data_IF_712764975262
#
_entry.id   IF_712764975262
#
_cell.length_a   1.000
_cell.length_b   1.000
_cell.length_c   1.000
_cell.angle_alpha   90.00
_cell.angle_beta   90.00
_cell.angle_gamma   90.00
#
_symmetry.space_group_name_H-M   'P 1'
#
loop_
_entity.id
_entity.type
_entity.pdbx_description
1 polymer ?
#
# COMPACT_ATOMS: atom_id res chain seq x y z
N UNK A 1 17.61 -11.01 9.35
CA UNK A 1 16.80 -9.33 9.62
C UNK A 1 15.66 -10.11 10.09
N UNK A 2 14.95 -10.72 11.14
CA UNK A 2 13.63 -10.52 11.78
C UNK A 2 12.35 -9.93 10.68
N UNK A 3 11.62 -11.27 10.29
CA UNK A 3 10.48 -10.95 9.24
C UNK A 3 8.92 -11.69 10.10
N UNK A 4 8.20 -10.43 10.51
CA UNK A 4 6.75 -10.77 11.15
C UNK A 4 5.65 -11.39 9.85
N UNK A 5 4.60 -12.41 9.87
CA UNK A 5 4.20 -12.41 8.81
C UNK A 5 2.58 -12.51 9.35
N UNK A 6 2.00 -11.99 9.17
CA UNK A 6 0.14 -12.10 9.69
C UNK A 6 -0.23 -13.95 9.38
N UNK A 7 -0.61 -14.61 9.34
CA UNK A 7 -1.49 -15.88 9.25
C UNK A 7 -2.39 -15.96 8.56
N UNK A 8 -2.27 -16.54 7.74
CA UNK A 8 -3.21 -16.39 6.39
C UNK A 8 -4.92 -16.97 7.13
N UNK A 9 -5.16 -17.52 8.28
CA UNK A 9 -6.55 -17.63 9.04
C UNK A 9 -6.87 -15.80 9.27
N UNK A 10 -5.99 -15.71 9.42
CA UNK A 10 -6.27 -13.72 9.48
C UNK A 10 -6.94 -13.26 8.43
N UNK A 11 -7.01 -13.39 7.15
CA UNK A 11 -7.51 -12.73 5.71
C UNK A 11 -8.64 -14.32 5.19
N UNK A 12 -8.83 -15.35 5.64
CA UNK A 12 -9.57 -16.09 5.84
C UNK A 12 -11.41 -15.21 5.78
N UNK A 13 -12.07 -15.32 4.76
CA UNK A 13 -13.61 -15.00 4.39
C UNK A 13 -13.75 -13.38 4.60
N UNK A 14 -13.28 -12.85 4.34
CA UNK A 14 -13.45 -11.24 4.43
C UNK A 14 -14.25 -10.71 3.31
N UNK A 15 -15.02 -9.81 4.09
CA UNK A 15 -15.94 -9.30 3.26
C UNK A 15 -15.93 -8.91 2.03
N UNK A 16 -16.54 -9.60 0.84
CA UNK A 16 -15.69 -8.89 -0.33
C UNK A 16 -14.33 -8.38 -1.18
N UNK A 17 -13.98 -9.80 -0.55
CA UNK A 17 -12.72 -10.35 -0.78
C UNK A 17 -11.94 -11.63 -1.49
N UNK A 18 -12.77 -12.04 -2.33
CA UNK A 18 -12.54 -13.37 -2.76
C UNK A 18 -11.48 -13.77 -3.82
N UNK A 19 -10.24 -12.86 -3.34
CA UNK A 19 -9.26 -12.53 -4.48
C UNK A 19 -8.10 -13.82 -4.19
N UNK A 20 -7.61 -14.27 -5.21
CA UNK A 20 -6.57 -14.87 -4.89
C UNK A 20 -5.13 -14.53 -4.51
N UNK A 21 -4.29 -14.79 -3.35
CA UNK A 21 -2.65 -14.04 -2.76
C UNK A 21 -2.33 -14.51 -3.93
N UNK A 22 -1.17 -13.43 -4.72
CA UNK A 22 0.33 -14.06 -5.36
C UNK A 22 1.07 -13.33 -4.58
N UNK A 23 2.30 -13.63 -5.04
CA UNK A 23 3.56 -13.12 -4.06
C UNK A 23 4.75 -13.34 -5.01
N UNK A 24 5.23 -11.77 -4.90
CA UNK A 24 6.86 -11.61 -5.37
C UNK A 24 7.85 -11.84 -4.38
N UNK A 25 9.31 -12.48 -4.58
CA UNK A 25 10.23 -12.69 -3.99
C UNK A 25 10.92 -11.43 -4.15
N UNK A 26 10.91 -10.49 -3.32
CA UNK A 26 11.47 -9.18 -3.72
C UNK A 26 13.15 -9.45 -3.10
N UNK A 27 14.34 -8.80 -3.26
CA UNK A 27 15.26 -8.39 -2.61
C UNK A 27 15.81 -9.07 -0.96
N UNK A 28 16.21 -9.58 -0.57
CA UNK A 28 16.53 -9.89 0.88
C UNK A 28 15.60 -11.21 0.93
N UNK A 29 15.56 -11.54 0.31
CA UNK A 29 14.09 -12.62 0.64
C UNK A 29 12.86 -12.57 1.26
N UNK A 30 12.47 -10.90 1.15
CA UNK A 30 11.03 -10.56 1.73
C UNK A 30 9.74 -10.78 0.67
N UNK A 31 8.92 -11.28 1.32
CA UNK A 31 8.04 -11.74 0.42
C UNK A 31 6.96 -10.74 0.48
N UNK A 32 6.74 -9.99 -0.90
CA UNK A 32 6.01 -8.90 -1.08
C UNK A 32 3.84 -9.92 -1.79
N UNK A 33 3.07 -9.73 -0.80
CA UNK A 33 1.51 -9.97 -1.55
C UNK A 33 1.41 -8.84 -2.71
N UNK A 34 0.36 -9.31 -3.90
CA UNK A 34 -0.35 -8.69 -4.46
C UNK A 34 -1.50 -9.56 -4.90
N UNK A 35 -2.75 -9.14 -5.73
CA UNK A 35 -3.76 -9.12 -6.23
C UNK A 35 -3.37 -9.20 -7.67
N UNK A 36 -4.04 -10.14 -9.11
CA UNK A 36 -3.45 -10.17 -10.12
C UNK A 36 -4.72 -11.27 -10.62
N UNK A 37 -5.91 -9.75 -10.92
CA UNK A 37 -7.03 -10.16 -11.59
C UNK A 37 -7.48 -9.94 -12.59
N UNK A 38 -8.45 -10.36 -13.61
CA UNK A 38 -8.32 -9.82 -14.92
C UNK A 38 -7.07 -10.64 -16.28
N UNK A 39 -7.68 -10.27 -17.47
CA UNK A 39 -6.21 -10.94 -18.78
C UNK A 39 -5.07 -10.33 -18.38
N UNK A 40 -4.17 -11.29 -18.26
CA UNK A 40 -2.38 -11.25 -18.13
C UNK A 40 -2.40 -10.14 -19.43
N UNK A 41 -2.82 -10.20 -20.54
CA UNK A 41 -2.24 -9.31 -21.84
C UNK A 41 -3.55 -7.96 -22.22
N UNK A 42 -4.25 -8.01 -20.92
CA UNK A 42 -5.13 -6.39 -20.63
C UNK A 42 -4.28 -5.41 -20.41
N UNK A 43 -4.67 -4.23 -20.54
CA UNK A 43 -4.19 -2.88 -19.91
C UNK A 43 -4.21 -3.05 -18.31
N UNK A 44 -2.62 -2.52 -17.46
CA UNK A 44 -3.09 -2.64 -16.79
C UNK A 44 -3.48 -1.58 -15.41
N UNK A 45 -3.95 -1.94 -14.61
CA UNK A 45 -4.19 -0.92 -13.41
C UNK A 45 -3.50 -1.50 -12.51
N UNK A 46 -2.90 -0.44 -11.90
CA UNK A 46 -1.62 -0.80 -10.84
C UNK A 46 -2.39 -0.19 -9.78
N UNK A 47 -2.93 -0.43 -8.30
CA UNK A 47 -3.51 -0.33 -7.75
C UNK A 47 -2.59 0.17 -6.31
N UNK A 48 -2.16 1.19 -5.94
CA UNK A 48 -1.42 1.28 -4.94
C UNK A 48 -1.88 2.07 -3.40
N UNK A 49 -2.48 1.25 -2.64
CA UNK A 49 -3.07 2.04 -1.31
C UNK A 49 -1.85 2.87 -0.56
N UNK A 50 -2.89 3.50 0.61
CA UNK A 50 -1.71 3.57 1.39
C UNK A 50 -2.22 3.54 3.24
N UNK A 51 -1.72 3.93 3.82
CA UNK A 51 -1.65 3.94 5.36
C UNK A 51 -3.34 4.35 6.27
N UNK A 52 -3.62 3.49 6.95
CA UNK A 52 -3.36 2.08 7.39
C UNK A 52 -3.45 0.97 6.43
N UNK A 53 -4.36 1.50 5.21
CA UNK A 53 -5.20 0.32 4.27
C UNK A 53 -3.92 -0.80 3.88
N UNK A 54 -4.53 -1.29 2.79
CA UNK A 54 -4.12 -2.71 2.04
C UNK A 54 -4.59 -2.94 0.87
N UNK A 55 -4.54 -3.79 -0.10
CA UNK A 55 -4.90 -4.29 -0.94
C UNK A 55 -6.81 -4.42 -0.76
N UNK A 56 -7.41 -4.56 -0.14
CA UNK A 56 -8.51 -4.71 0.48
C UNK A 56 -9.17 -3.52 0.12
N UNK A 57 -8.40 -2.42 0.30
CA UNK A 57 -8.90 -0.99 -0.38
C UNK A 57 -9.79 -1.15 -1.79
N UNK A 58 -8.95 -1.81 -2.63
CA UNK A 58 -9.66 -1.53 -3.87
C UNK A 58 -10.80 -2.68 -3.95
N UNK A 59 -10.94 -3.76 -3.20
CA UNK A 59 -12.06 -4.93 -3.34
C UNK A 59 -13.26 -4.44 -3.97
N UNK A 60 -13.90 -3.47 -4.11
CA UNK A 60 -14.79 -2.61 -4.96
C UNK A 60 -14.32 -2.25 -6.12
N UNK A 61 -13.26 -2.00 -5.99
CA UNK A 61 -12.69 -1.15 -7.59
C UNK A 61 -12.69 -2.52 -8.73
N UNK A 62 -11.32 -3.55 -8.16
CA UNK A 62 -11.21 -4.42 -8.85
C UNK A 62 -12.40 -5.06 -9.64
N UNK A 63 -13.73 -5.65 -9.44
CA UNK A 63 -14.61 -5.76 -10.62
C UNK A 63 -15.00 -5.13 -10.92
N UNK A 64 -14.95 -3.76 -11.10
CA UNK A 64 -14.92 -2.96 -12.28
C UNK A 64 -14.10 -2.97 -13.10
N UNK A 65 -13.09 -2.67 -12.73
CA UNK A 65 -11.71 -2.52 -13.87
C UNK A 65 -11.76 -3.54 -14.49
N UNK A 66 -11.74 -5.06 -13.94
CA UNK A 66 -11.81 -5.97 -14.64
C UNK A 66 -12.76 -6.05 -16.20
N UNK A 67 -13.98 -6.06 -15.51
CA UNK A 67 -15.17 -5.58 -16.54
C UNK A 67 -15.29 -4.40 -17.50
N UNK A 68 -14.28 -3.35 -16.83
CA UNK A 68 -13.85 -2.41 -18.21
C UNK A 68 -12.47 -2.93 -19.12
N UNK A 69 -12.39 -4.33 -19.09
CA UNK A 69 -11.08 -4.65 -19.59
C UNK A 69 -9.71 -4.77 -19.17
N UNK A 70 -9.63 -4.48 -17.84
CA UNK A 70 -8.34 -4.47 -16.84
C UNK A 70 -7.74 -5.36 -16.62
N UNK A 71 -6.36 -5.71 -16.74
CA UNK A 71 -5.59 -6.34 -15.92
C UNK A 71 -5.19 -5.44 -14.56
N UNK A 72 -5.77 -5.83 -13.08
CA UNK A 72 -5.12 -5.40 -12.01
C UNK A 72 -4.62 -5.93 -11.05
N UNK A 73 -3.55 -5.32 -10.91
CA UNK A 73 -2.17 -5.80 -10.11
C UNK A 73 -2.05 -4.92 -8.72
N UNK A 74 -2.67 -5.05 -7.71
CA UNK A 74 -2.66 -4.52 -6.56
C UNK A 74 -2.08 -5.13 -5.20
N UNK A 75 -0.27 -4.50 -5.48
CA UNK A 75 0.19 -4.90 -4.17
C UNK A 75 0.08 -4.72 -2.91
N UNK A 76 0.24 -5.16 -1.94
CA UNK A 76 0.65 -4.83 -0.28
C UNK A 76 1.84 -4.25 -0.30
N UNK A 77 2.22 -3.16 0.09
CA UNK A 77 2.89 -2.34 0.62
C UNK A 77 3.93 -3.33 1.70
N UNK A 78 5.24 -3.96 1.72
CA UNK A 78 5.76 -4.17 2.98
C UNK A 78 5.71 -3.74 4.38
N UNK A 79 5.03 -4.19 5.36
CA UNK A 79 4.49 -3.87 6.62
C UNK A 79 3.01 -3.63 6.80
N UNK A 80 2.33 -3.77 5.24
CA UNK A 80 1.14 -4.40 5.39
C UNK A 80 0.38 -5.48 4.75
N UNK A 81 -0.85 -5.34 4.96
CA UNK A 81 -1.66 -6.53 4.43
C UNK A 81 -0.64 -7.75 4.47
N UNK A 82 -0.81 -8.78 3.36
CA UNK A 82 -0.04 -10.22 3.77
C UNK A 82 1.40 -10.07 3.04
N UNK A 83 1.91 -8.86 3.00
CA UNK A 83 2.92 -8.59 2.90
C UNK A 83 4.38 -9.04 4.02
N UNK A 84 5.72 -9.27 3.94
CA UNK A 84 6.46 -9.27 4.81
C UNK A 84 6.36 -8.26 5.65
N UNK A 85 6.78 -8.29 7.10
CA UNK A 85 6.81 -6.97 7.94
C UNK A 85 8.42 -7.16 8.68
N UNK A 86 9.45 -6.85 8.15
CA UNK A 86 10.83 -6.52 8.58
C UNK A 86 10.52 -5.71 10.04
N UNK A 87 11.17 -6.17 11.26
CA UNK A 87 10.81 -5.59 12.00
C UNK A 87 11.78 -4.28 12.63
N UNK A 88 12.89 -4.38 11.95
CA UNK A 88 13.74 -3.26 11.73
C UNK A 88 13.16 -1.95 11.00
N UNK A 89 12.54 -0.84 12.47
CA UNK A 89 11.91 0.25 11.77
C UNK A 89 12.90 0.94 10.13
N UNK A 90 14.50 0.82 10.38
CA UNK A 90 15.59 1.51 9.33
C UNK A 90 15.44 1.08 8.20
N UNK A 91 14.59 -0.13 8.25
CA UNK A 91 14.07 -0.71 6.99
C UNK A 91 13.17 0.27 6.05
N UNK A 92 12.35 0.65 6.78
CA UNK A 92 11.08 1.53 5.76
C UNK A 92 11.58 2.65 5.55
N UNK A 93 12.17 3.01 4.52
CA UNK A 93 12.45 4.17 3.71
C UNK A 93 11.36 4.51 2.26
N UNK A 94 11.45 5.57 2.45
CA UNK A 94 10.81 5.71 0.80
C UNK A 94 10.96 5.08 -0.30
N UNK A 95 13.04 4.99 -0.46
CA UNK A 95 13.39 4.19 -1.45
C UNK A 95 13.33 2.95 -1.34
N UNK A 96 13.19 2.29 -0.12
CA UNK A 96 12.59 0.90 -0.05
C UNK A 96 10.97 0.78 -0.70
N UNK A 97 10.54 1.30 -0.37
CA UNK A 97 9.16 1.14 -0.43
C UNK A 97 8.76 1.53 -2.18
N UNK A 98 9.40 2.15 -2.66
CA UNK A 98 9.73 2.74 -3.91
C UNK A 98 10.02 1.44 -4.74
N UNK A 99 11.26 1.40 -4.40
CA UNK A 99 12.05 0.15 -5.26
C UNK A 99 11.37 -1.13 -5.05
N UNK A 100 10.72 -1.61 -4.39
CA UNK A 100 10.18 -2.63 -4.39
C UNK A 100 8.75 -2.90 -5.20
N UNK A 101 7.75 -1.57 -5.38
CA UNK A 101 7.59 -1.49 -6.50
C UNK A 101 7.67 -1.50 -8.18
N UNK A 102 8.96 -0.81 -8.20
CA UNK A 102 9.53 -1.33 -9.16
C UNK A 102 10.21 -2.31 -9.87
N UNK A 103 10.62 -3.05 -8.66
CA UNK A 103 10.66 -4.78 -8.95
C UNK A 103 9.90 -4.92 -9.35
N UNK A 104 8.01 -4.69 -8.48
CA UNK A 104 7.10 -5.91 -8.95
C UNK A 104 7.22 -5.43 -10.60
N UNK A 105 6.80 -4.34 -10.60
CA UNK A 105 6.66 -3.68 -12.04
C UNK A 105 7.51 -4.72 -13.30
N UNK A 106 8.79 -4.87 -12.72
CA UNK A 106 9.31 -5.08 -13.79
C UNK A 106 9.52 -6.47 -13.53
N UNK A 107 9.22 -6.99 -12.52
CA UNK A 107 9.36 -9.05 -12.37
C UNK A 107 8.10 -9.10 -13.00
N UNK A 108 6.67 -8.48 -13.43
CA UNK A 108 5.68 -8.77 -14.02
C UNK A 108 5.21 -7.88 -15.53
N UNK A 109 6.42 -7.64 -15.76
CA UNK A 109 6.57 -6.88 -17.38
C UNK A 109 5.51 -6.24 -17.72
N UNK A 110 4.87 -5.00 -16.18
CA UNK A 110 3.86 -4.30 -16.90
C UNK A 110 3.60 -3.35 -17.40
N UNK A 111 2.91 -2.92 -18.42
CA UNK A 111 2.95 -2.39 -19.53
C UNK A 111 1.63 -1.59 -19.62
N UNK A 112 1.18 -0.93 -20.17
CA UNK A 112 0.37 -0.08 -20.62
C UNK A 112 -0.92 0.62 -19.29
N UNK A 113 0.18 0.62 -17.96
CA UNK A 113 -0.16 1.19 -16.93
C UNK A 113 -1.47 2.24 -17.11
N UNK A 114 -2.32 2.15 -16.09
CA UNK A 114 -2.62 3.36 -15.46
C UNK A 114 -2.91 3.25 -14.30
N UNK A 115 -1.84 4.31 -13.09
CA UNK A 115 -1.35 3.84 -12.05
C UNK A 115 -2.88 4.34 -11.40
N UNK A 116 -3.21 3.91 -10.18
CA UNK A 116 -4.52 3.69 -9.34
C UNK A 116 -4.02 3.96 -8.08
N UNK A 117 -3.73 5.06 -7.48
CA UNK A 117 -3.23 5.85 -5.81
C UNK A 117 -4.15 6.60 -4.80
N UNK A 118 -3.53 6.47 -4.08
CA UNK A 118 -4.44 6.95 -2.56
C UNK A 118 -3.52 7.07 -1.73
N UNK A 119 -3.17 7.92 -1.14
CA UNK A 119 -2.30 8.42 0.47
C UNK A 119 -0.95 8.18 -0.05
N UNK A 120 0.05 7.51 0.72
CA UNK A 120 1.35 6.97 0.83
C UNK A 120 1.24 5.98 -0.96
N UNK A 121 0.42 5.75 -1.54
CA UNK A 121 0.57 5.41 -2.69
C UNK A 121 0.30 5.82 -3.78
N UNK A 122 -0.22 7.52 -3.41
CA UNK A 122 0.00 8.39 -4.56
C UNK A 122 1.58 9.01 -4.59
N UNK A 123 2.13 9.45 -2.82
CA UNK A 123 3.39 10.00 -2.67
C UNK A 123 4.41 9.29 -3.57
N UNK A 124 4.34 7.54 -3.20
CA UNK A 124 5.18 6.96 -3.94
C UNK A 124 4.92 6.78 -5.50
N UNK A 125 3.86 6.79 -5.68
CA UNK A 125 3.48 5.76 -6.81
C UNK A 125 4.18 6.86 -8.53
N UNK A 126 3.40 8.15 -7.63
CA UNK A 126 4.05 9.02 -8.56
C UNK A 126 5.18 9.61 -8.82
N UNK A 127 5.92 9.08 -8.52
CA UNK A 127 7.53 8.97 -8.79
C UNK A 127 7.83 8.14 -9.59
N UNK A 128 6.81 6.47 -9.38
CA UNK A 128 7.95 5.94 -10.74
C UNK A 128 7.69 6.32 -12.24
N UNK A 129 6.11 6.79 -12.53
CA UNK A 129 6.80 7.55 -14.30
C UNK A 129 7.42 7.77 -14.71
N UNK A 130 8.20 8.81 -13.75
CA UNK A 130 9.69 9.41 -13.97
C UNK A 130 10.64 9.09 -14.59
N UNK A 131 10.81 8.04 -14.04
CA UNK A 131 12.10 6.60 -14.48
C UNK A 131 11.41 5.54 -15.45
N UNK A 132 9.93 5.49 -16.08
CA UNK A 132 10.13 4.38 -16.62
C UNK A 132 8.50 4.87 -17.17
N UNK A 133 8.64 6.02 -17.95
CA UNK A 133 7.39 6.87 -18.85
C UNK A 133 6.73 5.94 -19.81
N UNK A 134 7.73 4.74 -20.45
CA UNK A 134 7.32 4.07 -21.87
C UNK A 134 6.15 3.10 -20.75
N UNK A 135 6.29 3.06 -19.80
CA UNK A 135 5.25 1.59 -18.69
C UNK A 135 3.78 2.20 -18.72
N UNK A 136 3.56 3.44 -18.52
CA UNK A 136 2.72 4.57 -17.68
C UNK A 136 1.97 5.36 -18.90
N UNK A 137 0.73 4.79 -19.27
CA UNK A 137 -0.65 6.36 -19.89
C UNK A 137 -1.45 7.02 -19.29
N UNK A 138 -1.44 6.34 -18.08
CA UNK A 138 -2.99 7.48 -17.40
C UNK A 138 -2.47 6.91 -15.56
N UNK A 139 -2.98 8.06 -14.82
CA UNK A 139 -2.90 8.34 -12.93
C UNK A 139 -4.54 8.79 -13.19
N UNK A 140 -4.90 7.80 -12.22
CA UNK A 140 -6.14 7.86 -11.46
C UNK A 140 -5.64 8.51 -10.07
N UNK A 141 -5.62 10.00 -9.15
CA UNK A 141 -4.57 10.14 -8.20
C UNK A 141 -6.21 10.50 -7.30
N UNK A 142 -6.06 9.56 -5.95
CA UNK A 142 -7.34 9.97 -4.95
C UNK A 142 -6.94 10.23 -3.79
N UNK A 143 -6.58 11.23 -2.98
CA UNK A 143 -6.71 11.93 -1.64
C UNK A 143 -5.13 11.60 -1.05
N UNK A 144 -4.60 12.30 -2.47
CA UNK A 144 -2.88 12.49 -2.04
C UNK A 144 -1.95 13.39 -2.65
N UNK A 145 -1.06 13.64 -2.33
CA UNK A 145 -0.29 15.06 -2.68
C UNK A 145 0.61 14.58 -3.19
N UNK A 146 1.83 15.44 -4.48
CA UNK A 146 3.08 15.09 -4.75
C UNK A 146 3.59 16.65 -4.18
N UNK A 147 4.65 15.63 -3.22
CA UNK A 147 5.63 16.57 -2.74
C UNK A 147 7.00 16.84 -4.01
N UNK A 148 6.95 18.05 -3.96
CA UNK A 148 8.69 18.45 -4.40
C UNK A 148 9.52 18.87 -3.51
N UNK A 149 9.39 18.52 -2.28
CA UNK A 149 10.34 18.90 -1.84
C UNK A 149 10.34 20.69 -1.16
N UNK A 150 9.62 21.95 -2.07
CA UNK A 150 9.69 23.37 -1.51
C UNK A 150 9.11 23.89 -0.63
N UNK A 151 7.82 23.29 -0.02
CA UNK A 151 7.01 23.55 0.73
C UNK A 151 6.58 22.46 2.30
N UNK A 152 6.67 23.27 2.89
CA UNK A 152 6.55 21.99 4.19
C UNK A 152 5.77 21.45 5.02
N UNK A 153 5.94 20.44 4.93
CA UNK A 153 4.72 19.90 5.47
C UNK A 153 3.16 20.50 6.22
N UNK A 154 2.68 19.83 5.75
CA UNK A 154 1.15 20.43 6.16
C UNK A 154 0.48 19.94 7.66
N UNK A 155 0.56 21.23 8.27
CA UNK A 155 -0.02 21.13 9.98
C UNK A 155 -1.19 19.35 10.30
N UNK A 156 -2.02 19.46 9.15
CA UNK A 156 -2.75 17.99 9.24
C UNK A 156 -1.58 17.09 9.40
N UNK A 157 -0.59 16.51 8.23
CA UNK A 157 0.39 15.56 8.05
C UNK A 157 1.04 15.34 9.66
N UNK A 158 1.75 16.86 9.53
CA UNK A 158 2.26 16.65 11.09
C UNK A 158 1.45 16.12 12.91
N UNK A 159 0.51 16.58 12.37
CA UNK A 159 -0.50 16.29 13.91
C UNK A 159 -1.17 14.78 13.74
N UNK A 160 -1.43 14.55 12.25
CA UNK A 160 -1.54 12.75 12.30
C UNK A 160 -0.06 12.08 12.16
N UNK A 161 1.00 12.80 11.88
CA UNK A 161 2.16 11.70 11.92
C UNK A 161 2.33 11.63 13.61
N UNK A 162 2.35 12.82 14.20
CA UNK A 162 2.71 13.05 15.90
C UNK A 162 1.33 12.26 16.84
N UNK A 163 0.37 11.89 16.06
CA UNK A 163 -0.65 11.07 16.45
C UNK A 163 -0.88 9.43 15.98
N UNK A 164 -0.29 9.46 15.09
CA UNK A 164 0.20 7.70 15.00
C UNK A 164 1.42 6.89 15.81
N UNK A 165 2.23 8.16 15.55
CA UNK A 165 3.50 7.62 16.35
C UNK A 165 3.19 7.37 18.35
N UNK A 166 2.35 7.81 18.54
CA UNK A 166 2.08 8.03 20.00
C UNK A 166 0.80 6.81 20.69
N UNK A 167 0.56 6.11 19.25
CA UNK A 167 -0.55 4.96 19.49
C UNK A 167 0.30 3.79 19.15
N UNK A 168 0.95 3.49 19.46
CA UNK A 168 1.46 2.15 19.04
C UNK A 168 0.34 0.94 18.65
N UNK A 169 -0.64 0.81 19.76
CA UNK A 169 -1.75 -0.35 19.65
C UNK A 169 -2.96 0.26 19.18
N UNK A 170 -3.11 1.25 17.86
CA UNK A 170 -3.94 1.74 17.47
C UNK A 170 -5.16 0.84 17.14
N UNK A 171 -6.36 0.93 17.28
CA UNK A 171 -7.22 0.15 16.83
C UNK A 171 -7.73 0.50 15.29
N UNK A 172 -7.16 -0.16 14.32
CA UNK A 172 -7.37 0.20 13.48
C UNK A 172 -8.50 -0.08 12.91
N UNK A 173 -9.83 -1.38 13.25
CA UNK A 173 -11.23 -1.16 12.60
C UNK A 173 -11.88 -0.21 13.24
N UNK A 174 -11.59 0.74 14.92
CA UNK A 174 -12.52 1.99 15.02
C UNK A 174 -11.92 2.83 14.07
N UNK A 175 -10.79 2.97 13.81
CA UNK A 175 -9.78 3.84 13.06
C UNK A 175 -10.77 4.15 11.80
N UNK A 176 -10.81 3.22 10.89
CA UNK A 176 -11.62 3.35 9.42
C UNK A 176 -12.92 3.77 9.64
N UNK A 177 -13.99 2.91 10.83
CA UNK A 177 -15.11 2.92 11.14
C UNK A 177 -15.43 4.67 11.28
N UNK A 178 -14.49 5.10 12.03
CA UNK A 178 -14.88 6.87 11.99
C UNK A 178 -14.32 7.56 10.67
N UNK A 179 -13.51 6.81 9.89
CA UNK A 179 -13.34 7.82 8.96
C UNK A 179 -14.24 7.21 7.78
N UNK A 180 -14.98 6.39 7.28
CA UNK A 180 -16.20 5.64 7.01
C UNK A 180 -16.98 5.24 7.81
N UNK A 181 -18.17 5.83 8.14
CA UNK A 181 -18.98 5.47 9.44
C UNK A 181 -20.13 4.14 8.24
N UNK A 182 -20.24 4.70 7.42
CA UNK A 182 -21.39 3.12 6.34
C UNK A 182 -20.51 2.33 6.75
N UNK A 183 -19.18 1.58 6.59
CA UNK A 183 -18.55 0.49 6.83
C UNK A 183 -19.48 -0.38 8.29
N UNK A 184 -19.28 -1.75 7.55
CA UNK A 184 -19.79 -2.36 8.36
C UNK A 184 -18.92 -3.31 9.27
N UNK A 185 -19.39 -3.71 10.89
CA UNK A 185 -17.90 -4.12 11.29
C UNK A 185 -17.33 -5.51 11.00
N UNK A 186 -17.52 -6.13 9.74
CA UNK A 186 -16.87 -7.26 9.35
C UNK A 186 -15.95 -6.28 8.26
N UNK A 187 -16.57 -5.03 7.84
CA UNK A 187 -15.47 -4.40 6.70
C UNK A 187 -14.12 -3.94 7.60
N UNK A 188 -14.52 -3.14 9.28
CA UNK A 188 -13.76 -2.76 9.64
C UNK A 188 -12.75 -3.90 10.28
N UNK A 189 -13.33 -4.93 10.40
CA UNK A 189 -12.26 -5.75 10.95
C UNK A 189 -11.48 -6.43 9.87
N UNK A 190 -11.67 -6.41 8.75
CA UNK A 190 -11.21 -6.78 7.66
C UNK A 190 -9.86 -5.87 7.30
N UNK A 191 -10.10 -4.56 7.57
CA UNK A 191 -8.91 -3.60 7.53
C UNK A 191 -8.05 -3.73 8.65
N UNK A 192 -8.25 -4.15 9.89
CA UNK A 192 -7.93 -4.56 10.94
C UNK A 192 -6.84 -6.15 10.92
N UNK A 193 -7.60 -6.93 10.09
CA UNK A 193 -6.78 -7.92 9.72
C UNK A 193 -5.69 -8.59 9.90
N UNK A 194 -4.68 -7.41 8.80
CA UNK A 194 -3.26 -7.72 9.05
C UNK A 194 -2.31 -7.66 10.25
N UNK A 195 -3.40 -7.02 10.91
CA UNK A 195 -2.68 -6.54 12.67
C UNK A 195 -2.91 -7.26 14.00
N UNK A 196 -1.86 -7.34 14.59
CA UNK A 196 -2.25 -8.22 16.03
C UNK A 196 -2.19 -6.99 17.19
N UNK A 197 -3.56 -6.88 17.93
CA UNK A 197 -3.28 -6.52 19.00
C UNK A 197 -1.66 -5.74 19.58
N UNK A 198 -0.92 -6.63 19.99
CA UNK A 198 0.58 -6.30 20.50
C UNK A 198 1.57 -6.63 19.77
N UNK A 199 2.03 -6.53 18.55
CA UNK A 199 3.52 -6.59 18.11
C UNK A 199 2.82 -6.15 16.86
N UNK A 200 1.97 -6.02 15.89
CA UNK A 200 1.97 -5.27 14.35
C UNK A 200 2.14 -3.95 14.54
N UNK A 201 1.79 -3.48 16.02
CA UNK A 201 1.71 -2.19 15.88
C UNK A 201 2.91 -1.34 15.95
N UNK A 202 4.00 -1.63 16.11
CA UNK A 202 5.47 -1.75 16.06
C UNK A 202 5.67 -1.11 14.67
N UNK A 203 4.88 -1.70 14.00
CA UNK A 203 5.08 -1.68 12.28
C UNK A 203 4.41 -0.15 11.67
N UNK A 204 3.39 -0.20 12.56
CA UNK A 204 3.11 1.55 12.27
C UNK A 204 3.84 2.38 13.04
N UNK A 205 4.47 2.31 13.96
CA UNK A 205 5.39 3.05 13.99
C UNK A 205 6.68 3.24 13.15
N UNK A 206 7.08 2.17 12.40
CA UNK A 206 7.87 1.60 11.62
C UNK A 206 7.81 2.03 10.15
N UNK A 207 6.42 1.82 9.79
CA UNK A 207 6.03 2.44 8.14
C UNK A 207 5.93 4.36 8.51
N UNK A 208 5.78 4.80 9.75
CA UNK A 208 5.47 6.07 9.77
C UNK A 208 6.50 7.03 10.35
N UNK A 209 7.71 6.18 10.36
CA UNK A 209 8.84 7.06 10.62
C UNK A 209 9.32 8.01 10.01
N UNK A 210 10.26 8.60 10.34
CA UNK A 210 10.40 9.76 9.57
C UNK A 210 10.96 9.24 8.40
N UNK A 211 10.41 9.17 7.14
CA UNK A 211 10.93 8.76 5.74
C UNK A 211 11.82 10.50 5.72
N UNK A 212 12.92 10.16 5.56
CA UNK A 212 13.91 11.30 5.68
C UNK A 212 13.75 12.20 4.38
N UNK A 213 12.67 12.91 4.64
CA UNK A 213 12.20 14.03 3.67
C UNK A 213 13.66 14.67 2.78
N UNK A 214 14.65 15.19 3.44
CA UNK A 214 15.86 15.11 2.78
C UNK A 214 16.30 14.53 1.72
N UNK A 215 15.83 13.62 0.99
CA UNK A 215 15.71 13.18 -0.26
C UNK A 215 15.05 13.05 -1.51
N UNK A 216 14.20 13.73 -1.00
CA UNK A 216 12.73 14.44 -2.07
C UNK A 216 13.58 15.68 -2.81
N UNK A 217 14.66 15.79 -2.73
CA UNK A 217 15.03 16.92 -3.84
C UNK A 217 15.19 16.21 -5.26
N UNK A 218 14.29 15.89 -5.82
CA UNK A 218 14.76 15.57 -7.05
C UNK A 218 14.62 16.85 -7.79
N UNK A 219 15.41 17.15 -8.34
CA UNK A 219 15.73 18.18 -9.38
C UNK A 219 15.21 19.84 -9.30
#
# INVERSE_FOLDING_TARGET
MNVLRTPDERFASLPGYPFAPHYHQSAGSLRMHFLDEGRRDAPVALCLHGQPTWSYLYRKMIPAFVAAGLRVVAPDFFGFGRSDKPEDEATYTFDFHRNSIVALIEALDLKHITLVCQDWGGLIGLTIPMDMPNRFERLLVMNTTFGTGDAPLGEGFLAWRAFSNSKPDMDIAALMKRAVPSLSDGEAAAYAAPFRRRSSTSVWRRASSPMTWQRLRVF
#
